data_IF_079528752134
#
_entry.id   IF_079528752134
#
_cell.length_a   1.000
_cell.length_b   1.000
_cell.length_c   1.000
_cell.angle_alpha   90.00
_cell.angle_beta   90.00
_cell.angle_gamma   90.00
#
_symmetry.space_group_name_H-M   'P 1'
#
loop_
_entity.id
_entity.type
_entity.pdbx_description
1 polymer ?
#
# COMPACT_ATOMS: atom_id res chain seq x y z
N UNK A 1 -23.78 19.69 -13.09
CA UNK A 1 -23.21 19.80 -11.40
C UNK A 1 -22.37 19.21 -11.23
N UNK A 2 -20.27 19.80 -11.51
CA UNK A 2 -19.52 18.87 -11.30
C UNK A 2 -19.55 18.57 -9.51
N UNK A 3 -19.20 17.08 -9.30
CA UNK A 3 -18.47 16.73 -8.16
C UNK A 3 -17.12 17.06 -8.47
N UNK A 4 -16.78 18.21 -7.51
CA UNK A 4 -15.35 18.56 -7.20
C UNK A 4 -15.25 17.34 -6.24
N UNK A 5 -14.57 16.33 -6.61
CA UNK A 5 -13.50 15.41 -6.16
C UNK A 5 -12.62 15.90 -6.00
N UNK A 6 -11.68 16.62 -4.36
CA UNK A 6 -10.96 17.38 -4.27
C UNK A 6 -9.83 16.97 -4.70
N UNK A 7 -9.22 17.31 -5.86
CA UNK A 7 -7.72 16.74 -6.54
C UNK A 7 -6.67 17.04 -5.59
N UNK A 8 -6.33 16.44 -4.40
CA UNK A 8 -5.26 16.47 -3.58
C UNK A 8 -4.12 16.44 -4.31
N UNK A 9 -3.67 17.44 -4.47
CA UNK A 9 -1.93 17.93 -4.54
C UNK A 9 -1.05 17.30 -3.37
N UNK A 10 -0.48 16.02 -4.13
CA UNK A 10 0.16 15.53 -3.07
C UNK A 10 1.06 16.70 -2.64
N UNK A 11 1.74 16.33 -1.34
CA UNK A 11 2.81 17.48 -0.99
C UNK A 11 3.97 17.40 -1.48
N UNK A 12 4.35 18.96 -2.13
CA UNK A 12 5.60 19.07 -2.94
C UNK A 12 6.94 18.96 -2.19
N UNK A 13 7.23 17.87 -1.39
CA UNK A 13 8.08 17.55 -0.21
C UNK A 13 8.89 16.64 -1.64
N UNK A 14 9.95 17.13 -1.93
CA UNK A 14 10.67 16.56 -2.71
C UNK A 14 11.31 15.25 -2.03
N UNK A 15 10.45 14.28 -2.17
CA UNK A 15 11.30 13.41 -1.58
C UNK A 15 12.26 12.19 -1.43
N UNK A 16 13.08 12.68 -2.94
CA UNK A 16 14.59 12.50 -2.39
C UNK A 16 15.23 12.87 -1.67
N UNK A 17 15.16 14.32 -0.83
CA UNK A 17 15.75 14.75 0.13
C UNK A 17 15.02 13.54 1.54
N UNK A 18 13.97 13.07 1.48
CA UNK A 18 13.24 12.14 2.45
C UNK A 18 14.33 11.33 2.33
N UNK A 19 14.86 10.48 1.02
CA UNK A 19 15.49 9.19 0.87
C UNK A 19 17.05 9.10 1.72
N UNK A 20 17.73 10.58 1.71
CA UNK A 20 19.20 11.02 2.23
C UNK A 20 18.97 10.57 3.81
N UNK A 21 17.69 10.33 4.30
CA UNK A 21 17.76 9.75 5.71
C UNK A 21 18.19 8.33 6.13
N UNK A 22 17.92 7.77 4.96
CA UNK A 22 18.14 6.63 4.68
C UNK A 22 19.86 6.12 4.65
N UNK A 23 20.68 6.81 5.18
CA UNK A 23 22.19 6.28 5.23
C UNK A 23 23.11 5.20 4.10
N UNK A 24 22.24 4.26 4.41
CA UNK A 24 22.79 2.88 4.03
C UNK A 24 22.39 2.83 2.90
N UNK A 25 21.19 3.83 2.00
CA UNK A 25 21.12 3.27 0.32
C UNK A 25 20.82 5.07 0.00
N UNK A 26 21.48 4.80 -1.64
CA UNK A 26 21.68 5.82 -2.51
C UNK A 26 20.03 5.71 -3.49
N UNK A 27 19.42 6.84 -3.84
CA UNK A 27 18.34 6.71 -4.54
C UNK A 27 19.05 6.72 -5.99
N UNK A 28 18.24 6.11 -6.99
CA UNK A 28 18.82 5.50 -8.44
C UNK A 28 17.75 6.08 -9.31
N UNK A 29 16.39 5.68 -9.18
CA UNK A 29 15.46 6.09 -10.54
C UNK A 29 14.29 5.93 -9.46
N UNK A 30 12.85 6.52 -9.86
CA UNK A 30 11.70 6.65 -9.49
C UNK A 30 10.48 4.88 -10.37
N UNK A 31 10.36 4.36 -9.58
CA UNK A 31 9.42 3.15 -10.13
C UNK A 31 8.44 3.02 -10.31
N UNK A 32 7.64 3.98 -9.52
CA UNK A 32 5.94 3.68 -9.09
C UNK A 32 5.77 5.64 -8.66
N UNK A 33 4.54 5.84 -9.36
CA UNK A 33 3.73 6.93 -9.48
C UNK A 33 2.55 6.76 -8.60
N UNK A 34 2.56 6.18 -7.75
CA UNK A 34 1.45 6.13 -7.00
C UNK A 34 0.53 7.15 -6.13
N UNK A 35 -0.38 7.44 -5.76
CA UNK A 35 -0.73 8.72 -5.33
C UNK A 35 -0.69 8.58 -4.12
N UNK A 36 -0.59 7.42 -3.35
CA UNK A 36 -0.19 7.16 -1.75
C UNK A 36 1.57 6.92 -1.32
N UNK A 37 1.68 5.88 -2.37
CA UNK A 37 3.18 5.22 -1.89
C UNK A 37 3.96 5.35 -3.32
N UNK A 38 4.86 6.58 -3.41
CA UNK A 38 5.94 6.80 -4.37
C UNK A 38 6.79 5.32 -4.31
N UNK A 39 7.43 4.79 -4.71
CA UNK A 39 8.40 3.74 -5.20
C UNK A 39 9.30 4.46 -5.92
N UNK A 40 10.24 3.78 -5.19
CA UNK A 40 11.75 4.38 -5.82
C UNK A 40 12.46 2.88 -5.57
N UNK A 41 13.26 2.55 -6.31
CA UNK A 41 15.10 2.27 -6.34
C UNK A 41 16.33 2.36 -5.98
N UNK A 42 16.70 2.03 -5.06
CA UNK A 42 17.75 2.75 -4.21
C UNK A 42 19.24 1.53 -3.89
N UNK A 43 20.43 1.71 -4.25
CA UNK A 43 21.44 1.08 -4.82
C UNK A 43 22.04 1.18 -2.75
N UNK A 44 21.90 0.09 -2.13
CA UNK A 44 22.81 0.06 -0.79
C UNK A 44 24.29 -1.05 -0.97
N UNK A 45 24.54 -1.36 0.19
CA UNK A 45 25.79 -2.54 0.49
C UNK A 45 25.90 -3.42 -0.30
N UNK A 46 24.68 -4.10 0.50
CA UNK A 46 24.19 -5.14 -0.17
C UNK A 46 23.22 -5.39 -1.46
N UNK A 47 23.25 -4.52 -2.29
CA UNK A 47 22.67 -4.57 -3.90
C UNK A 47 21.32 -3.34 -3.89
N UNK A 48 20.85 -4.22 -4.63
CA UNK A 48 20.05 -3.21 -5.03
C UNK A 48 18.53 -3.19 -4.09
N UNK A 49 17.93 -2.29 -3.59
CA UNK A 49 16.45 -2.09 -2.96
C UNK A 49 15.62 -1.37 -3.52
N UNK A 50 13.69 -1.91 -3.15
CA UNK A 50 12.96 -0.96 -3.36
C UNK A 50 12.72 -0.65 -1.71
N UNK A 51 12.13 0.93 -2.37
CA UNK A 51 11.87 2.05 -1.34
C UNK A 51 10.65 2.69 -1.37
N UNK A 52 9.50 1.44 -1.06
CA UNK A 52 8.28 2.95 -0.73
C UNK A 52 7.94 3.87 -0.04
N UNK A 53 7.62 5.30 -0.58
CA UNK A 53 7.47 6.31 0.66
C UNK A 53 6.13 6.17 0.80
N UNK A 54 5.54 6.10 1.98
CA UNK A 54 4.34 6.45 2.55
C UNK A 54 4.25 8.13 3.09
N UNK A 55 3.77 9.02 2.25
CA UNK A 55 3.91 10.18 2.37
C UNK A 55 2.58 10.44 3.96
N UNK A 56 2.33 10.76 4.82
CA UNK A 56 1.71 10.54 5.69
C UNK A 56 1.46 12.55 5.77
N UNK A 57 -0.35 12.68 5.41
CA UNK A 57 -0.91 13.83 4.78
C UNK A 57 0.00 15.32 6.54
N UNK A 58 0.53 15.84 5.96
CA UNK A 58 0.30 17.11 7.20
C UNK A 58 0.00 18.60 6.39
N UNK A 59 -1.42 18.98 6.33
CA UNK A 59 -2.14 19.52 5.93
C UNK A 59 -2.03 20.81 7.14
N UNK A 60 -1.53 20.60 8.14
CA UNK A 60 -1.74 20.97 9.56
C UNK A 60 -0.40 22.21 9.45
N UNK A 61 0.31 22.68 8.75
CA UNK A 61 1.50 23.52 8.38
C UNK A 61 0.65 24.80 8.39
N UNK A 62 0.58 25.26 9.73
CA UNK A 62 0.05 26.49 9.93
C UNK A 62 -1.19 27.16 10.45
N UNK A 63 -1.67 25.67 11.08
CA UNK A 63 -3.01 25.89 11.85
C UNK A 63 -3.05 25.81 13.62
N UNK A 64 -3.48 26.48 14.36
CA UNK A 64 -3.71 26.64 15.96
C UNK A 64 -2.77 25.32 16.47
N UNK A 65 -2.51 25.52 17.50
CA UNK A 65 -1.58 24.49 18.05
C UNK A 65 -2.34 23.30 19.18
N UNK A 66 -3.50 23.21 18.77
CA UNK A 66 -4.26 21.88 18.90
C UNK A 66 -4.24 21.00 18.14
N UNK A 67 -4.95 21.26 16.87
CA UNK A 67 -5.05 20.95 15.86
C UNK A 67 -4.02 20.31 15.42
N UNK A 68 -2.92 21.00 14.95
CA UNK A 68 -1.45 20.40 15.00
C UNK A 68 -1.27 19.04 15.93
N UNK A 69 -1.26 19.29 17.25
CA UNK A 69 -0.97 17.78 18.32
C UNK A 69 -2.00 16.67 17.86
N UNK A 70 -3.30 17.04 17.40
CA UNK A 70 -3.88 16.29 17.50
C UNK A 70 -3.91 15.47 16.19
N UNK A 71 -3.31 15.96 14.99
CA UNK A 71 -3.27 15.25 13.53
C UNK A 71 -1.43 14.74 13.98
N UNK A 72 -0.96 14.95 14.76
CA UNK A 72 0.45 14.51 14.54
C UNK A 72 0.73 13.50 15.71
N UNK A 73 -0.59 13.45 15.94
CA UNK A 73 -0.38 12.08 17.36
C UNK A 73 -1.45 11.04 16.45
N UNK A 74 -2.31 11.45 15.21
CA UNK A 74 -2.94 10.60 14.72
C UNK A 74 -2.18 10.18 13.57
N UNK A 75 -1.11 10.68 13.20
CA UNK A 75 0.35 10.40 12.72
C UNK A 75 1.05 9.53 13.15
N UNK A 76 1.10 9.63 14.40
CA UNK A 76 2.15 8.55 15.42
C UNK A 76 1.43 7.27 15.04
N UNK A 77 0.38 7.52 15.47
CA UNK A 77 -0.32 6.31 15.56
C UNK A 77 -0.85 5.54 14.38
N UNK A 78 -1.31 6.00 13.48
CA UNK A 78 -0.95 5.31 12.03
C UNK A 78 0.71 4.73 11.67
N UNK A 79 1.21 5.08 11.93
CA UNK A 79 2.91 4.80 11.91
C UNK A 79 2.93 3.53 12.68
N UNK A 80 2.74 3.53 14.12
CA UNK A 80 2.61 2.55 15.25
C UNK A 80 2.11 1.38 14.39
N UNK A 81 0.57 1.75 14.22
CA UNK A 81 -0.19 0.32 13.26
C UNK A 81 0.91 -0.17 12.49
N UNK A 82 1.49 0.57 11.35
CA UNK A 82 1.86 -0.14 9.97
C UNK A 82 3.03 -0.33 10.75
N UNK A 83 3.70 -0.53 11.43
CA UNK A 83 4.54 -0.58 12.16
C UNK A 83 4.82 -2.45 12.70
N UNK A 84 3.26 -2.25 13.38
CA UNK A 84 3.11 -3.63 14.35
C UNK A 84 2.63 -4.42 13.07
N UNK A 85 1.30 -3.84 12.16
CA UNK A 85 1.16 -4.93 11.41
C UNK A 85 2.89 -5.45 10.54
N UNK A 86 3.36 -4.46 9.92
CA UNK A 86 4.13 -5.35 9.37
C UNK A 86 5.56 -6.24 10.17
N UNK A 87 5.66 -5.88 11.43
CA UNK A 87 6.51 -6.70 12.64
C UNK A 87 5.40 -7.83 12.60
N UNK A 88 4.29 -8.38 12.94
CA UNK A 88 3.41 -9.23 12.82
C UNK A 88 3.46 -10.14 11.25
N UNK A 89 3.48 -9.31 9.98
CA UNK A 89 3.64 -10.32 9.12
C UNK A 89 5.42 -10.59 8.71
N UNK A 90 6.33 -10.42 9.41
CA UNK A 90 7.16 -10.62 9.18
C UNK A 90 7.54 -12.10 10.46
N UNK A 91 6.42 -11.95 11.61
CA UNK A 91 6.76 -13.46 12.50
C UNK A 91 5.64 -14.44 11.69
N UNK A 92 5.11 -14.30 11.27
CA UNK A 92 4.33 -15.01 10.32
C UNK A 92 5.24 -15.81 9.11
N UNK A 93 5.73 -15.16 8.22
CA UNK A 93 6.12 -15.22 6.89
C UNK A 93 7.54 -14.89 7.24
N UNK A 94 8.67 -16.48 7.27
CA UNK A 94 9.56 -16.29 6.67
C UNK A 94 9.89 -17.27 6.40
N UNK A 95 11.52 -16.50 5.18
CA UNK A 95 11.46 -17.14 4.10
C UNK A 95 11.96 -18.83 3.92
N UNK A 96 12.37 -19.04 5.14
CA UNK A 96 12.58 -20.53 5.13
C UNK A 96 11.40 -21.21 4.82
N UNK A 97 10.38 -20.79 5.12
CA UNK A 97 8.92 -21.29 5.36
C UNK A 97 8.11 -21.18 3.96
N UNK A 98 8.17 -19.97 3.55
CA UNK A 98 7.55 -19.37 2.57
C UNK A 98 8.13 -18.94 1.51
N UNK A 99 8.99 -20.03 1.08
CA UNK A 99 9.88 -19.12 -0.38
C UNK A 99 9.23 -18.62 -1.95
N UNK A 100 8.42 -18.49 -1.64
CA UNK A 100 7.50 -17.69 -2.83
C UNK A 100 6.57 -16.26 -2.27
N UNK A 101 7.21 -16.00 -1.37
CA UNK A 101 6.93 -14.21 -0.72
C UNK A 101 7.89 -13.60 -0.26
N UNK A 102 7.59 -12.53 -0.50
CA UNK A 102 8.69 -11.51 -0.12
C UNK A 102 7.94 -10.10 0.43
N UNK A 103 7.75 -10.03 2.23
CA UNK A 103 7.13 -8.72 2.64
C UNK A 103 8.37 -7.84 2.98
N UNK A 104 7.75 -6.46 3.17
CA UNK A 104 8.56 -5.75 3.26
C UNK A 104 9.60 -5.68 4.25
N UNK A 105 10.90 -5.07 4.38
CA UNK A 105 12.12 -6.18 5.32
C UNK A 105 12.20 -4.66 6.74
N UNK A 106 12.23 -3.52 5.98
CA UNK A 106 12.03 -2.48 7.13
C UNK A 106 10.99 -1.65 7.15
N UNK A 107 10.62 -1.37 7.73
CA UNK A 107 9.82 0.32 8.20
C UNK A 107 10.56 1.25 9.19
N UNK A 108 10.84 2.36 8.29
CA UNK A 108 11.48 3.75 8.93
C UNK A 108 10.39 4.97 8.97
N UNK A 109 10.51 5.26 10.62
CA UNK A 109 9.89 6.96 10.50
C UNK A 109 11.02 7.98 9.79
N UNK A 110 10.85 9.16 8.56
CA UNK A 110 11.63 9.82 8.45
C UNK A 110 11.34 11.19 9.89
N UNK A 111 12.96 11.34 10.36
CA UNK A 111 12.88 12.65 10.99
C UNK A 111 12.41 13.37 11.34
N UNK A 112 13.14 13.96 9.68
CA UNK A 112 12.73 15.21 9.68
C UNK A 112 11.70 15.59 8.68
N UNK A 113 10.65 14.67 7.88
CA UNK A 113 9.51 14.35 7.02
C UNK A 113 8.21 13.98 7.31
N UNK A 114 7.10 14.14 7.42
CA UNK A 114 5.95 13.28 7.65
C UNK A 114 5.90 12.33 6.52
N UNK A 115 6.88 11.43 6.93
CA UNK A 115 6.85 10.15 5.76
C UNK A 115 7.45 8.78 6.54
N UNK A 116 7.13 7.95 5.77
CA UNK A 116 7.53 6.38 6.26
C UNK A 116 8.49 5.77 5.22
N UNK A 117 9.37 4.96 5.66
CA UNK A 117 9.83 3.97 4.43
C UNK A 117 10.15 2.70 4.80
N UNK A 118 9.10 2.16 3.53
CA UNK A 118 8.88 0.01 3.53
C UNK A 118 10.34 0.03 2.58
N UNK A 119 11.00 -0.76 2.78
CA UNK A 119 12.44 -1.42 2.27
C UNK A 119 12.19 -2.40 1.82
N UNK A 120 12.24 -3.17 0.66
CA UNK A 120 12.47 -4.33 0.43
C UNK A 120 13.66 -4.53 -0.51
N UNK A 121 14.20 -5.75 -0.71
CA UNK A 121 14.79 -6.16 -2.13
C UNK A 121 14.77 -5.92 -3.15
N UNK A 122 15.18 -5.14 -4.16
CA UNK A 122 14.83 -5.47 -5.77
C UNK A 122 14.67 -6.45 -6.36
N UNK A 123 13.82 -6.42 -7.37
CA UNK A 123 13.60 -7.61 -7.79
C UNK A 123 13.62 -7.24 -9.44
N UNK A 124 13.65 -7.77 -10.73
CA UNK A 124 14.26 -6.86 -11.88
C UNK A 124 12.86 -6.90 -12.70
N UNK A 125 11.85 -7.78 -12.86
CA UNK A 125 10.74 -7.84 -12.99
C UNK A 125 9.51 -7.48 -11.88
N UNK A 126 8.51 -6.53 -12.06
CA UNK A 126 6.83 -7.46 -11.80
C UNK A 126 6.46 -8.76 -12.81
N UNK A 127 6.02 -9.42 -12.65
CA UNK A 127 5.11 -9.96 -13.46
C UNK A 127 4.22 -9.47 -14.76
N UNK A 128 3.45 -8.07 -14.51
CA UNK A 128 2.92 -7.68 -15.19
C UNK A 128 4.48 -6.98 -16.64
N UNK A 129 5.13 -6.60 -15.98
CA UNK A 129 6.37 -6.15 -17.09
C UNK A 129 6.91 -7.66 -17.87
N UNK A 130 6.85 -8.82 -17.14
CA UNK A 130 7.55 -9.70 -17.75
C UNK A 130 7.00 -10.33 -18.70
N UNK A 131 5.42 -10.25 -18.71
CA UNK A 131 4.02 -10.83 -19.37
C UNK A 131 3.90 -9.83 -20.83
N UNK A 132 4.53 -8.30 -20.31
CA UNK A 132 4.32 -7.04 -21.56
C UNK A 132 5.72 -7.21 -22.36
N UNK A 133 6.86 -8.12 -22.18
CA UNK A 133 8.32 -7.62 -22.93
C UNK A 133 8.21 -9.11 -23.18
N UNK A 134 9.20 -8.66 -24.75
CA UNK A 134 9.47 -9.65 -25.48
C UNK A 134 11.02 -10.81 -25.02
N UNK A 135 11.15 -11.74 -25.32
CA UNK A 135 10.49 -13.06 -25.45
C UNK A 135 9.14 -13.27 -24.83
N UNK A 136 8.03 -13.72 -25.30
CA UNK A 136 6.79 -14.13 -24.47
C UNK A 136 6.84 -14.98 -23.75
N UNK A 137 6.27 -15.52 -23.04
CA UNK A 137 6.49 -16.89 -22.43
C UNK A 137 5.98 -17.49 -22.93
N UNK A 138 6.59 -19.05 -22.99
CA UNK A 138 6.00 -20.08 -23.19
C UNK A 138 4.48 -20.49 -22.39
N UNK A 139 3.92 -21.47 -22.65
CA UNK A 139 3.12 -22.26 -22.27
C UNK A 139 3.37 -23.10 -20.94
N UNK A 140 4.85 -23.42 -20.75
CA UNK A 140 5.27 -24.01 -19.40
C UNK A 140 5.48 -22.87 -19.06
N UNK A 141 6.28 -22.08 -18.99
CA UNK A 141 6.65 -20.80 -18.38
C UNK A 141 5.65 -20.44 -17.48
N UNK A 142 4.33 -20.29 -18.12
CA UNK A 142 3.12 -19.41 -17.72
C UNK A 142 2.65 -20.51 -16.82
N UNK A 143 2.39 -21.93 -17.01
CA UNK A 143 2.00 -23.30 -15.51
C UNK A 143 2.76 -23.24 -14.50
N UNK A 144 3.93 -22.87 -15.16
CA UNK A 144 5.28 -22.65 -13.57
C UNK A 144 5.30 -21.13 -12.82
N UNK A 145 4.88 -20.30 -13.36
CA UNK A 145 4.69 -18.99 -12.89
C UNK A 145 3.36 -19.15 -11.83
N UNK A 146 2.09 -19.78 -12.97
CA UNK A 146 0.90 -19.88 -12.53
C UNK A 146 1.30 -20.71 -10.97
N UNK A 147 1.62 -21.94 -10.84
CA UNK A 147 1.81 -23.30 -9.84
C UNK A 147 2.70 -22.59 -8.90
N UNK A 148 3.72 -21.66 -8.84
CA UNK A 148 4.12 -20.99 -7.82
C UNK A 148 3.39 -19.75 -7.21
N UNK A 149 3.00 -18.98 -7.97
CA UNK A 149 1.63 -18.27 -7.69
C UNK A 149 0.72 -18.99 -6.28
N UNK A 150 0.12 -19.99 -6.79
CA UNK A 150 -0.79 -20.87 -5.98
C UNK A 150 -0.18 -21.25 -4.82
N UNK A 151 1.08 -21.22 -4.99
CA UNK A 151 1.74 -21.79 -3.82
C UNK A 151 1.93 -20.56 -2.91
N UNK A 152 2.51 -19.52 -3.00
CA UNK A 152 2.73 -18.44 -2.33
C UNK A 152 1.20 -17.67 -1.88
N UNK A 153 0.01 -17.85 -2.45
CA UNK A 153 -1.06 -18.03 -1.37
C UNK A 153 -1.62 -19.02 -0.46
N UNK A 154 -1.26 -20.34 -0.98
CA UNK A 154 -0.98 -21.48 -0.14
C UNK A 154 -0.30 -21.39 1.18
N UNK A 155 0.93 -20.98 0.97
CA UNK A 155 1.89 -20.11 2.10
C UNK A 155 0.86 -19.35 2.87
N UNK A 156 1.00 -17.99 2.12
CA UNK A 156 0.00 -17.22 3.25
C UNK A 156 -0.83 -17.31 3.79
N UNK A 157 -1.65 -18.36 3.68
CA UNK A 157 -2.67 -18.40 3.97
C UNK A 157 -3.06 -19.59 5.00
N UNK A 158 -1.76 -20.41 5.55
CA UNK A 158 -1.32 -21.36 6.50
C UNK A 158 -0.72 -20.66 7.14
N UNK A 159 -0.42 -19.37 6.94
CA UNK A 159 0.49 -18.46 8.20
C UNK A 159 -0.85 -17.91 8.65
N UNK A 160 -1.95 -18.18 8.07
CA UNK A 160 -2.71 -17.36 8.70
C UNK A 160 -3.01 -15.41 8.29
N UNK A 161 -2.72 -15.04 6.60
CA UNK A 161 -1.80 -14.34 6.23
C UNK A 161 -2.68 -13.82 5.16
N UNK A 162 -3.85 -12.76 5.08
CA UNK A 162 -4.46 -12.57 3.72
C UNK A 162 -3.08 -11.22 3.27
N UNK A 163 -2.84 -11.41 1.73
CA UNK A 163 -2.70 -10.68 0.85
C UNK A 163 -3.73 -9.40 0.84
N UNK A 164 -4.89 -9.20 0.05
CA UNK A 164 -5.64 -7.98 0.15
C UNK A 164 -5.43 -7.49 -1.19
N UNK A 165 -4.51 -7.37 -1.46
CA UNK A 165 -3.78 -6.90 -2.74
C UNK A 165 -3.12 -7.44 -4.20
N UNK A 166 -4.02 -8.87 -4.31
CA UNK A 166 -2.89 -9.82 -5.57
C UNK A 166 -3.10 -9.64 -6.62
N UNK A 167 -2.30 -8.97 -7.33
CA UNK A 167 -2.21 -8.42 -9.43
C UNK A 167 -0.70 -8.62 -9.70
N UNK A 168 -0.64 -8.41 -10.51
CA UNK A 168 0.09 -8.62 -11.60
C UNK A 168 1.29 -7.80 -11.14
N UNK A 169 1.17 -6.44 -10.98
CA UNK A 169 2.40 -5.82 -10.53
C UNK A 169 2.53 -5.76 -8.70
N UNK A 170 2.70 -6.59 -8.63
CA UNK A 170 2.75 -7.00 -7.07
C UNK A 170 3.48 -8.60 -6.93
N UNK A 171 3.38 -9.32 -8.17
CA UNK A 171 4.26 -10.49 -7.87
C UNK A 171 5.02 -10.15 -9.07
N UNK A 172 6.47 -10.46 -7.75
CA UNK A 172 7.56 -10.25 -8.64
C UNK A 172 8.55 -11.45 -9.19
N UNK A 173 9.41 -11.31 -10.78
CA UNK A 173 9.51 -12.53 -11.20
C UNK A 173 11.24 -12.45 -11.34
N UNK A 174 11.63 -13.46 -11.38
CA UNK A 174 13.42 -13.19 -11.54
C UNK A 174 13.82 -13.46 -12.63
N UNK A 175 15.02 -13.40 -13.40
CA UNK A 175 15.71 -13.82 -14.18
C UNK A 175 15.36 -15.54 -14.65
N UNK A 176 15.32 -16.02 -13.69
CA UNK A 176 14.67 -17.86 -13.84
C UNK A 176 13.10 -17.87 -13.69
N UNK A 177 12.46 -16.92 -13.74
CA UNK A 177 11.21 -17.43 -13.68
C UNK A 177 10.65 -17.69 -11.97
N UNK A 178 11.28 -17.27 -10.98
CA UNK A 178 10.78 -17.28 -9.59
C UNK A 178 9.93 -16.46 -9.52
N UNK A 179 9.02 -17.00 -8.45
CA UNK A 179 7.85 -16.26 -8.43
C UNK A 179 7.82 -15.76 -6.76
N UNK A 180 8.08 -14.54 -6.53
CA UNK A 180 7.78 -13.66 -5.00
C UNK A 180 6.60 -13.00 -5.34
N UNK A 181 5.97 -13.18 -4.12
CA UNK A 181 4.33 -12.49 -4.23
C UNK A 181 4.59 -11.50 -2.82
N UNK A 182 4.81 -9.85 -3.37
CA UNK A 182 4.96 -8.44 -2.28
C UNK A 182 4.15 -7.94 -1.98
N UNK A 183 4.24 -6.50 -1.15
CA UNK A 183 4.11 -5.66 -1.48
C UNK A 183 1.86 -5.83 -0.85
N UNK A 184 1.90 -7.21 0.52
CA UNK A 184 0.48 -6.95 1.22
C UNK A 184 -0.11 -5.74 1.43
N UNK A 185 -1.20 -5.84 1.56
CA UNK A 185 -1.67 -4.59 2.04
C UNK A 185 -3.24 -5.17 3.07
N UNK A 186 -2.73 -5.11 4.18
CA UNK A 186 -3.72 -5.33 5.62
C UNK A 186 -4.35 -4.10 5.80
N UNK A 187 -3.85 -3.53 5.22
CA UNK A 187 -5.03 -2.21 5.65
C UNK A 187 -5.97 -1.52 4.86
N UNK A 188 -6.14 -2.31 3.78
CA UNK A 188 -7.33 -2.11 2.78
C UNK A 188 -8.67 -2.36 3.17
N UNK A 189 -9.53 -1.84 2.92
CA UNK A 189 -10.97 -2.23 3.10
C UNK A 189 -11.52 -3.91 2.83
N UNK A 190 -11.73 -4.61 3.58
CA UNK A 190 -12.31 -5.45 3.32
C UNK A 190 -13.29 -5.08 2.38
N UNK A 191 -14.61 -4.66 2.60
CA UNK A 191 -15.52 -4.09 2.19
C UNK A 191 -15.55 -2.72 1.40
N UNK A 192 -16.19 -2.55 0.37
CA UNK A 192 -16.24 -1.63 -0.47
C UNK A 192 -17.79 -1.03 -0.93
N UNK A 193 -18.71 -0.01 -0.36
CA UNK A 193 -20.05 0.39 -1.10
C UNK A 193 -19.88 0.51 -2.27
N UNK A 194 -21.48 -0.36 -2.52
CA UNK A 194 -21.43 -0.60 -4.15
C UNK A 194 -21.95 0.39 -4.95
N UNK A 195 -22.34 1.77 -4.02
CA UNK A 195 -23.00 3.15 -4.43
C UNK A 195 -21.72 4.16 -4.47
N UNK A 196 -20.97 3.96 -3.85
CA UNK A 196 -19.87 4.72 -4.17
C UNK A 196 -18.19 4.19 -4.31
N UNK A 197 -17.67 4.56 -5.26
CA UNK A 197 -16.48 4.31 -5.66
C UNK A 197 -15.44 4.87 -4.97
N UNK A 198 -15.45 5.90 -4.35
CA UNK A 198 -14.78 6.23 -4.20
C UNK A 198 -13.28 5.92 -3.00
N UNK A 199 -13.71 4.81 -2.40
CA UNK A 199 -12.71 3.55 -1.81
C UNK A 199 -12.22 2.57 -2.40
N UNK A 200 -12.32 2.49 -3.81
CA UNK A 200 -12.36 1.60 -4.85
C UNK A 200 -11.28 2.21 -5.22
N UNK A 201 -11.69 3.67 -5.92
CA UNK A 201 -10.64 4.37 -6.49
C UNK A 201 -9.36 4.66 -6.12
N UNK A 202 -9.26 5.17 -4.43
CA UNK A 202 -8.14 5.05 -3.94
C UNK A 202 -7.64 4.29 -3.52
N UNK A 203 -8.16 2.72 -2.66
CA UNK A 203 -7.58 1.96 -2.35
C UNK A 203 -6.67 1.13 -3.61
N UNK A 204 -7.68 0.83 -4.85
CA UNK A 204 -7.39 -0.05 -5.81
C UNK A 204 -6.80 0.00 -6.98
N UNK A 205 -7.48 1.47 -7.18
CA UNK A 205 -7.02 2.08 -9.10
C UNK A 205 -6.27 3.12 -8.43
N UNK A 206 -5.59 3.34 -7.53
CA UNK A 206 -4.53 4.85 -7.83
C UNK A 206 -3.57 4.44 -8.27
N UNK A 207 -3.23 5.28 -9.15
CA UNK A 207 -1.92 5.00 -9.95
C UNK A 207 -1.68 3.87 -11.01
N UNK A 208 -2.31 3.21 -11.25
CA UNK A 208 -2.27 2.23 -12.44
C UNK A 208 -2.49 3.24 -13.49
N UNK A 209 -3.64 3.90 -13.70
CA UNK A 209 -4.06 4.31 -15.21
C UNK A 209 -4.94 3.53 -15.72
N UNK A 210 -4.89 2.18 -15.48
CA UNK A 210 -5.16 0.85 -16.49
C UNK A 210 -6.38 0.19 -16.43
N UNK A 211 -7.31 1.28 -15.05
CA UNK A 211 -8.93 0.86 -15.29
C UNK A 211 -9.00 -0.61 -15.39
N UNK A 212 -8.50 -1.29 -14.69
CA UNK A 212 -8.79 -3.30 -14.29
C UNK A 212 -8.95 -3.25 -12.45
N UNK A 213 -9.53 -3.85 -12.25
CA UNK A 213 -10.26 -4.16 -11.19
C UNK A 213 -10.29 -5.66 -10.71
N UNK A 214 -8.99 -5.97 -10.24
CA UNK A 214 -8.76 -7.17 -8.93
C UNK A 214 -9.97 -7.75 -7.86
N UNK A 215 -10.77 -6.72 -7.19
CA UNK A 215 -11.53 -6.67 -6.45
C UNK A 215 -12.67 -8.06 -6.54
N UNK A 216 -12.63 -8.89 -5.73
CA UNK A 216 -13.46 -9.57 -6.41
C UNK A 216 -15.02 -9.16 -5.78
N UNK A 217 -16.65 -9.38 -6.48
CA UNK A 217 -17.12 -9.02 -6.50
C UNK A 217 -18.36 -9.00 -5.12
N UNK A 218 -17.77 -9.95 -4.56
CA UNK A 218 -18.63 -10.15 -3.66
C UNK A 218 -17.75 -9.38 -1.86
N UNK A 219 -17.27 -8.67 -2.52
CA UNK A 219 -16.28 -7.54 -1.55
C UNK A 219 -17.12 -6.41 -1.58
N UNK A 220 -18.24 -6.25 -2.66
CA UNK A 220 -18.86 -4.78 -3.07
C UNK A 220 -20.29 -5.00 -2.53
N UNK A 221 -20.61 -4.90 -1.03
CA UNK A 221 -21.70 -4.57 -0.15
C UNK A 221 -22.64 -3.30 0.42
N UNK A 222 -24.18 -2.99 -0.47
CA UNK A 222 -24.87 -2.20 -0.24
C UNK A 222 -24.89 -1.68 0.97
N UNK A 223 -24.63 -2.37 2.03
CA UNK A 223 -24.64 -2.02 3.62
C UNK A 223 -23.19 -1.33 4.08
N UNK A 224 -22.58 -1.49 3.37
CA UNK A 224 -20.95 -0.91 3.93
C UNK A 224 -20.61 0.74 3.41
N UNK A 225 -20.60 1.20 4.52
CA UNK A 225 -20.38 2.38 4.44
C UNK A 225 -18.54 2.87 4.28
N UNK A 226 -18.67 3.76 3.40
CA UNK A 226 -16.71 4.08 2.81
C UNK A 226 -16.30 4.83 3.80
N UNK A 227 -15.03 4.80 3.23
CA UNK A 227 -14.14 5.24 4.58
C UNK A 227 -14.30 6.59 4.42
N UNK A 228 -14.88 7.54 3.23
CA UNK A 228 -14.85 9.21 2.61
C UNK A 228 -16.78 9.08 3.28
N UNK A 229 -17.38 8.28 3.31
CA UNK A 229 -18.94 8.46 3.90
C UNK A 229 -18.81 9.33 4.87
N UNK A 230 -19.53 10.60 5.46
CA UNK A 230 -19.91 10.96 6.35
C UNK A 230 -20.21 10.11 7.46
N UNK A 231 -19.88 9.92 8.87
CA UNK A 231 -20.93 8.96 9.53
C UNK A 231 -21.89 10.50 10.41
N UNK A 232 -23.05 9.81 9.43
CA UNK A 232 -24.08 10.51 10.29
C UNK A 232 -24.23 10.09 11.38
N UNK A 233 -24.13 11.25 12.36
CA UNK A 233 -24.54 10.69 13.75
C UNK A 233 -23.50 11.46 14.69
N UNK A 234 -23.52 12.91 14.75
CA UNK A 234 -23.29 13.58 15.98
C UNK A 234 -24.36 14.64 15.83
N UNK A 235 -25.61 14.02 16.00
CA UNK A 235 -26.83 15.07 15.74
C UNK A 235 -27.25 15.35 17.07
N UNK A 236 -26.48 16.19 17.81
CA UNK A 236 -27.53 17.26 19.02
C UNK A 236 -28.95 15.87 19.61
N UNK A 237 -28.81 15.42 20.81
CA UNK A 237 -29.65 14.76 21.59
C UNK A 237 -29.74 16.24 22.98
N UNK A 238 -30.47 17.16 22.28
CA UNK A 238 -30.59 18.20 22.68
C UNK A 238 -31.92 18.32 23.38
N UNK A 239 -32.74 17.76 23.94
CA UNK A 239 -33.66 17.81 24.74
C UNK A 239 -34.80 18.48 24.26
N UNK A 240 -36.18 18.01 23.66
CA UNK A 240 -37.43 18.23 23.34
C UNK A 240 -37.88 18.08 25.25
N UNK A 241 -38.13 18.96 26.11
CA UNK A 241 -38.88 19.60 27.12
C UNK A 241 -40.23 19.82 26.59
N UNK A 242 -40.88 19.76 27.48
CA UNK A 242 -42.73 20.43 27.38
C UNK A 242 -43.02 20.38 28.78
N UNK A 243 -43.78 21.83 29.08
CA UNK A 243 -45.04 21.23 30.05
C UNK A 243 -44.79 22.67 31.21
N UNK A 244 -45.82 23.24 31.26
CA UNK A 244 -45.88 24.42 32.59
C UNK A 244 -46.33 25.83 32.06
#
# INVERSE_FOLDING_TARGET
MGNNVPTVTPLQVDLRLCLEELNDLVYREQLGHGKLLKTYRCKGGQGAAVVKVLVIRSDAVGQSTRAAKEFAEEEKRTLELANAQLAELRARLSPLLHPNVLPMQRVHRARNHPCAFLVRQHVQWSLYERISTRPFLSDVEKRWITFQLLRALAQCHGAGVVHGDVKSENVLVTSWNWVLLTDFAPFKPTRLPEDDHSDFHYFFDAGSGRRRCYVAPERFDSAAKGFFTPRSGDGDGGGGGGGG
#
